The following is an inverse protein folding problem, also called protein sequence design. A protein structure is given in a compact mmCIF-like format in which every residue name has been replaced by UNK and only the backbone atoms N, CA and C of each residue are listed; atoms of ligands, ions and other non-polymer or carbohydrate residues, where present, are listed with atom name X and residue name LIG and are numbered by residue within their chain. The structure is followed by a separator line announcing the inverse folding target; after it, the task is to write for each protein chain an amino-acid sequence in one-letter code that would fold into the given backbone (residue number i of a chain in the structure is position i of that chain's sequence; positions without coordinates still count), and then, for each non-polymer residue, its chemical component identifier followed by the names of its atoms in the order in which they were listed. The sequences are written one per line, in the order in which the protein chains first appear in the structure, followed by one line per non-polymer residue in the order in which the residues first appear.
data_IF_362893133276
#
_entry.id   IF_362893133276
#
_cell.length_a   1.000
_cell.length_b   1.000
_cell.length_c   1.000
_cell.angle_alpha   90.00
_cell.angle_beta   90.00
_cell.angle_gamma   90.00
#
_symmetry.space_group_name_H-M   'P 1'
#
loop_
_entity.id
_entity.type
_entity.pdbx_description
1 polymer ?
#
# COMPACT_ATOMS: atom_id res chain seq x y z
N UNK A 1 -6.32 -10.24 22.30
CA UNK A 1 -4.91 -10.48 22.57
C UNK A 1 -4.53 -9.66 23.56
N UNK A 2 -4.24 -9.79 24.50
CA UNK A 2 -3.33 -9.18 25.76
C UNK A 2 -2.05 -9.89 25.02
N UNK A 3 -0.96 -8.53 24.59
CA UNK A 3 0.53 -8.52 24.38
C UNK A 3 0.81 -8.48 25.66
N UNK A 4 1.42 -9.64 25.61
CA UNK A 4 2.51 -10.53 26.91
C UNK A 4 2.96 -11.62 26.80
N UNK A 5 4.27 -11.57 25.98
CA UNK A 5 4.69 -13.04 26.23
C UNK A 5 6.33 -12.33 26.61
N UNK A 6 6.83 -12.85 27.71
CA UNK A 6 9.00 -12.70 28.13
C UNK A 6 9.31 -13.79 26.57
N UNK A 7 10.27 -12.88 25.99
CA UNK A 7 11.32 -13.62 25.16
C UNK A 7 11.88 -14.38 26.33
N UNK A 8 12.37 -15.48 25.63
CA UNK A 8 13.34 -16.99 26.51
C UNK A 8 14.73 -15.62 26.42
N UNK A 9 15.25 -15.90 27.43
CA UNK A 9 16.74 -15.05 28.20
C UNK A 9 17.56 -15.49 26.74
N UNK A 10 17.82 -16.54 26.29
CA UNK A 10 18.26 -16.63 24.85
C UNK A 10 18.33 -15.85 23.96
N UNK A 11 16.70 -15.70 23.64
CA UNK A 11 16.21 -14.82 22.54
C UNK A 11 16.24 -13.00 22.59
N UNK A 12 16.23 -13.13 24.04
CA UNK A 12 16.57 -11.55 24.73
C UNK A 12 18.05 -11.34 24.62
N UNK A 13 19.41 -12.25 24.61
CA UNK A 13 20.14 -11.52 24.56
C UNK A 13 20.43 -11.87 22.95
N UNK A 14 20.41 -12.88 21.90
CA UNK A 14 20.37 -12.98 20.58
C UNK A 14 20.13 -11.35 20.36
N UNK A 15 18.73 -10.55 20.65
CA UNK A 15 17.99 -9.60 20.29
C UNK A 15 19.13 -8.34 20.76
N UNK A 16 19.98 -8.47 22.45
CA UNK A 16 20.68 -7.34 22.15
C UNK A 16 21.99 -7.18 21.71
N UNK A 17 22.98 -8.94 21.32
CA UNK A 17 23.56 -8.72 20.44
C UNK A 17 23.62 -7.73 19.26
N UNK A 18 22.74 -8.42 18.80
CA UNK A 18 22.29 -7.90 16.98
C UNK A 18 21.93 -6.65 17.22
N UNK A 19 21.13 -6.37 17.74
CA UNK A 19 20.63 -4.83 18.34
C UNK A 19 22.37 -3.62 18.37
N UNK A 20 22.88 -4.29 19.10
CA UNK A 20 24.50 -3.40 19.35
C UNK A 20 24.92 -3.51 17.56
N UNK A 21 25.12 -4.96 17.10
CA UNK A 21 25.69 -4.70 15.81
C UNK A 21 24.91 -3.86 14.62
N UNK A 22 23.15 -3.69 14.59
CA UNK A 22 22.97 -2.91 14.28
C UNK A 22 23.64 -1.23 14.55
N UNK A 23 23.30 -0.97 15.14
CA UNK A 23 23.54 0.70 15.56
C UNK A 23 25.16 1.02 15.50
N UNK A 24 26.05 0.14 15.44
CA UNK A 24 27.37 -0.39 15.12
C UNK A 24 27.59 0.08 13.67
N UNK A 25 26.70 -0.09 12.87
CA UNK A 25 26.51 -0.06 11.67
C UNK A 25 26.19 1.52 10.98
N UNK A 26 25.54 1.78 11.98
CA UNK A 26 24.79 3.30 11.87
C UNK A 26 23.97 2.95 10.87
N UNK A 27 23.03 1.69 11.37
CA UNK A 27 21.34 1.86 11.27
C UNK A 27 20.51 2.29 12.55
N UNK A 28 19.78 3.33 12.43
CA UNK A 28 18.63 3.93 13.35
C UNK A 28 17.23 3.68 12.97
N UNK A 29 17.05 2.89 14.06
CA UNK A 29 15.52 2.29 14.27
C UNK A 29 14.95 3.08 15.87
N UNK A 30 13.55 2.98 15.80
CA UNK A 30 12.62 3.05 17.20
C UNK A 30 12.92 2.17 17.55
N UNK A 31 12.46 2.10 19.19
CA UNK A 31 12.47 0.85 19.96
C UNK A 31 11.52 -0.39 19.49
N UNK A 32 12.63 -1.71 18.66
CA UNK A 32 11.71 -3.07 18.70
C UNK A 32 11.64 -4.23 19.12
N UNK A 33 10.66 -4.36 20.05
CA UNK A 33 10.04 -4.99 20.48
C UNK A 33 9.27 -6.18 19.89
N UNK A 34 10.08 -7.47 19.91
CA UNK A 34 9.68 -8.99 19.66
C UNK A 34 8.88 -9.89 20.64
N UNK A 35 8.02 -10.61 19.88
CA UNK A 35 6.81 -10.84 20.45
C UNK A 35 7.15 -12.33 19.77
N UNK A 36 6.91 -13.72 21.16
CA UNK A 36 6.84 -15.15 20.41
C UNK A 36 6.10 -15.54 20.56
N UNK A 37 5.41 -15.64 18.95
CA UNK A 37 4.09 -16.07 18.88
C UNK A 37 3.67 -17.41 17.92
N UNK A 38 2.81 -18.44 18.34
CA UNK A 38 2.79 -20.02 17.77
C UNK A 38 2.17 -19.67 16.70
N UNK A 39 2.46 -20.36 15.43
CA UNK A 39 2.32 -20.44 14.08
C UNK A 39 0.99 -19.78 13.36
N UNK A 40 0.00 -20.50 14.36
CA UNK A 40 -1.45 -20.19 14.33
C UNK A 40 -1.93 -18.90 15.04
N UNK A 41 -1.22 -18.42 15.56
CA UNK A 41 -1.62 -17.15 16.24
C UNK A 41 -0.52 -15.52 15.05
N UNK A 42 0.27 -16.23 14.45
CA UNK A 42 1.10 -15.17 13.34
C UNK A 42 0.18 -15.32 12.12
N UNK A 43 -0.32 -16.23 11.73
CA UNK A 43 -1.22 -16.19 10.65
C UNK A 43 -2.64 -15.54 11.04
N UNK A 44 -2.99 -15.81 12.06
CA UNK A 44 -4.08 -14.78 12.51
C UNK A 44 -3.53 -13.17 12.49
N UNK A 45 -2.65 -13.14 13.33
CA UNK A 45 -2.19 -11.39 12.89
C UNK A 45 -1.90 -10.96 11.42
N UNK A 46 -1.18 -11.86 10.75
CA UNK A 46 -1.50 -11.52 9.44
C UNK A 46 -2.57 -11.43 8.33
N UNK A 47 -3.40 -12.31 8.78
CA UNK A 47 -4.67 -12.22 8.31
C UNK A 47 -5.30 -10.55 8.46
N UNK A 48 -5.17 -10.41 9.60
CA UNK A 48 -5.74 -8.93 10.27
C UNK A 48 -4.46 -7.74 9.54
N UNK A 49 -3.31 -8.24 8.86
CA UNK A 49 -2.30 -6.96 8.29
C UNK A 49 -1.11 -6.52 9.36
N UNK A 50 -0.94 -7.65 9.66
CA UNK A 50 -0.28 -7.15 11.02
C UNK A 50 -0.35 -6.81 12.54
N UNK A 51 -1.77 -6.73 12.68
CA UNK A 51 -2.49 -5.89 13.86
C UNK A 51 -3.20 -7.21 14.89
N UNK A 52 -2.83 -6.97 16.06
CA UNK A 52 -3.87 -7.88 16.57
C UNK A 52 -4.99 -7.51 17.03
N UNK A 53 -5.55 -6.48 16.71
CA UNK A 53 -7.04 -5.96 16.67
C UNK A 53 -7.42 -5.24 15.34
N UNK A 54 -8.43 -5.73 14.92
CA UNK A 54 -9.29 -4.87 13.69
C UNK A 54 -10.88 -5.03 14.04
N UNK A 55 -11.13 -4.21 13.06
CA UNK A 55 -13.23 -4.63 12.86
C UNK A 55 -13.46 -6.31 12.57
N UNK A 56 -14.58 -6.53 12.87
CA UNK A 56 -14.97 -7.60 12.57
C UNK A 56 -15.51 -7.55 10.81
N UNK A 57 -15.12 -8.76 10.64
CA UNK A 57 -15.16 -8.52 8.74
C UNK A 57 -14.57 -9.92 8.44
N UNK A 58 -15.50 -10.87 7.73
CA UNK A 58 -15.49 -12.13 6.67
C UNK A 58 -14.00 -11.82 6.14
N UNK A 59 -13.58 -11.58 5.51
CA UNK A 59 -12.16 -11.21 4.24
C UNK A 59 -10.90 -11.67 5.42
N UNK A 60 -11.41 -10.92 6.31
CA UNK A 60 -10.26 -11.47 7.89
C UNK A 60 -10.15 -12.98 7.74
N UNK A 61 -11.27 -14.01 7.78
CA UNK A 61 -11.62 -15.35 8.45
C UNK A 61 -10.80 -16.17 6.76
N UNK A 62 -11.45 -15.33 5.83
CA UNK A 62 -11.12 -15.88 4.72
C UNK A 62 -9.44 -15.83 4.16
N UNK A 63 -9.04 -15.18 4.52
CA UNK A 63 -7.28 -14.59 4.58
C UNK A 63 -6.40 -15.61 5.64
N UNK A 64 -6.93 -15.57 6.88
CA UNK A 64 -6.49 -16.71 7.62
C UNK A 64 -6.92 -18.38 7.13
N UNK A 65 -7.96 -18.32 6.51
CA UNK A 65 -7.90 -19.80 5.63
C UNK A 65 -6.77 -20.40 4.98
N UNK A 66 -6.58 -18.96 4.12
CA UNK A 66 -5.51 -19.05 2.71
C UNK A 66 -4.31 -19.10 3.75
N UNK A 67 -3.81 -18.73 4.31
CA UNK A 67 -2.83 -18.52 5.25
C UNK A 67 -2.22 -19.78 5.23
N UNK A 68 -3.37 -20.22 6.97
CA UNK A 68 -3.02 -22.01 7.13
C UNK A 68 -3.54 -23.04 6.47
N UNK A 69 -3.80 -23.04 5.24
CA UNK A 69 -3.66 -24.12 4.16
C UNK A 69 -2.34 -23.73 3.20
N UNK A 70 -1.86 -22.56 2.78
CA UNK A 70 -0.74 -22.48 2.69
C UNK A 70 0.61 -23.01 3.43
N UNK A 71 0.44 -22.69 4.87
CA UNK A 71 1.36 -23.51 5.40
C UNK A 71 0.97 -24.77 5.69
N UNK A 72 0.31 -25.43 6.15
CA UNK A 72 0.07 -26.81 5.71
C UNK A 72 0.32 -27.54 4.77
N UNK A 73 0.02 -26.96 3.23
CA UNK A 73 1.01 -27.83 2.50
C UNK A 73 1.89 -27.68 2.22
N UNK A 74 2.70 -26.56 3.42
CA UNK A 74 4.48 -26.41 2.72
C UNK A 74 4.25 -25.03 1.79
N UNK A 75 3.08 -24.38 1.02
CA UNK A 75 3.51 -23.59 -0.05
C UNK A 75 3.63 -22.54 0.40
N UNK A 76 3.64 -21.94 1.52
CA UNK A 76 4.04 -20.77 2.26
C UNK A 76 4.33 -20.62 3.75
N UNK A 77 5.01 -20.12 4.28
CA UNK A 77 5.58 -19.85 5.61
C UNK A 77 5.73 -18.40 5.73
N UNK A 78 5.14 -17.59 7.09
CA UNK A 78 5.53 -16.59 7.60
C UNK A 78 6.67 -16.27 8.28
N UNK A 79 8.04 -15.93 7.83
CA UNK A 79 9.09 -15.90 8.92
C UNK A 79 9.26 -14.67 9.50
N UNK A 80 8.75 -13.65 9.38
CA UNK A 80 7.91 -12.53 9.98
C UNK A 80 6.93 -11.56 9.64
N UNK A 81 6.84 -10.35 10.63
CA UNK A 81 5.52 -9.37 10.30
C UNK A 81 5.88 -8.22 11.36
N UNK A 82 6.10 -7.39 10.65
CA UNK A 82 6.80 -5.97 10.96
C UNK A 82 5.59 -4.88 10.93
N UNK A 83 5.32 -4.11 12.28
CA UNK A 83 4.38 -3.20 12.50
C UNK A 83 5.24 -2.13 12.61
N UNK A 84 5.11 -0.77 11.30
CA UNK A 84 5.76 0.22 11.70
C UNK A 84 4.86 1.36 13.01
N UNK A 85 5.42 1.29 14.06
CA UNK A 85 4.84 1.85 15.28
C UNK A 85 5.86 2.02 15.98
N UNK A 86 6.00 3.38 16.70
CA UNK A 86 6.60 3.43 17.88
C UNK A 86 6.24 3.46 19.18
N UNK A 87 6.59 2.50 19.99
CA UNK A 87 7.96 1.41 19.24
C UNK A 87 7.36 0.41 18.35
N UNK A 88 8.54 -0.51 17.60
CA UNK A 88 8.20 -1.12 16.20
C UNK A 88 8.07 -2.50 17.04
N UNK A 89 7.17 -3.03 16.59
CA UNK A 89 6.58 -4.47 16.91
C UNK A 89 6.65 -5.86 15.43
N UNK A 90 7.16 -6.60 15.73
CA UNK A 90 7.86 -7.83 15.26
C UNK A 90 7.68 -8.81 15.78
N UNK A 91 7.14 -9.98 15.45
CA UNK A 91 6.42 -11.05 15.61
C UNK A 91 6.99 -12.28 15.12
N UNK A 92 7.96 -12.89 15.99
CA UNK A 92 8.79 -14.08 15.56
C UNK A 92 7.72 -15.08 15.87
N UNK A 93 8.15 -16.34 15.34
CA UNK A 93 7.41 -17.69 15.29
C UNK A 93 8.30 -18.82 15.99
N UNK A 94 7.81 -19.29 16.55
CA UNK A 94 8.40 -20.15 18.36
C UNK A 94 8.97 -21.32 17.46
N UNK A 95 8.03 -21.39 16.08
CA UNK A 95 8.59 -22.98 15.41
C UNK A 95 9.84 -23.12 15.27
N UNK A 96 10.37 -22.07 15.04
CA UNK A 96 11.69 -21.48 14.03
C UNK A 96 13.27 -21.69 14.67
N UNK A 97 14.23 -22.16 13.81
CA UNK A 97 15.26 -22.53 14.74
C UNK A 97 15.83 -21.67 15.23
N UNK A 98 16.95 -21.53 16.31
CA UNK A 98 17.86 -20.06 16.58
C UNK A 98 17.90 -19.37 15.46
N UNK A 99 18.86 -19.95 14.45
CA UNK A 99 19.40 -19.47 13.50
C UNK A 99 18.31 -18.88 12.80
N UNK A 100 17.22 -19.60 12.35
CA UNK A 100 15.85 -18.84 11.82
C UNK A 100 15.74 -17.46 12.66
N UNK A 101 15.77 -17.55 13.85
CA UNK A 101 15.39 -16.53 14.61
C UNK A 101 16.32 -15.59 14.65
N UNK A 102 17.39 -15.13 14.53
CA UNK A 102 18.63 -14.33 14.47
C UNK A 102 18.43 -13.69 13.17
N UNK A 103 18.22 -14.38 11.85
CA UNK A 103 17.88 -14.15 10.92
C UNK A 103 16.61 -13.39 10.49
N UNK A 104 15.70 -13.34 10.97
CA UNK A 104 14.15 -12.61 11.42
C UNK A 104 14.42 -11.37 12.36
N UNK A 105 15.10 -11.55 13.60
CA UNK A 105 15.74 -10.14 14.15
C UNK A 105 16.61 -9.20 13.57
N UNK A 106 17.80 -9.47 13.04
CA UNK A 106 18.51 -9.25 12.20
C UNK A 106 17.53 -7.95 10.74
N UNK A 107 16.86 -8.96 10.06
CA UNK A 107 15.89 -8.57 8.63
C UNK A 107 14.80 -7.72 9.60
N UNK A 108 14.41 -7.55 10.61
CA UNK A 108 13.16 -6.70 11.29
C UNK A 108 13.83 -5.63 11.73
N UNK A 109 15.06 -5.77 12.40
CA UNK A 109 16.27 -4.36 12.76
C UNK A 109 16.75 -2.97 10.87
N UNK A 110 16.61 -4.02 9.77
CA UNK A 110 16.51 -3.51 8.69
C UNK A 110 15.40 -3.26 8.14
N UNK A 111 14.61 -3.62 8.27
CA UNK A 111 12.85 -3.02 8.28
C UNK A 111 12.51 -1.68 9.36
N UNK A 112 12.98 -2.02 10.16
CA UNK A 112 12.56 -1.04 11.34
C UNK A 112 13.34 0.90 10.86
N UNK A 113 14.94 0.17 10.34
CA UNK A 113 15.44 1.44 10.20
C UNK A 113 14.96 1.91 8.79
N UNK A 114 14.58 0.96 8.19
CA UNK A 114 13.74 1.52 6.69
C UNK A 114 12.94 2.40 6.66
N UNK A 115 11.70 1.92 7.87
CA UNK A 115 10.72 2.69 7.78
C UNK A 115 10.63 3.82 8.71
N UNK A 116 11.77 4.33 9.88
CA UNK A 116 12.22 5.35 10.24
C UNK A 116 12.87 6.22 9.31
N UNK A 117 13.70 5.96 8.67
CA UNK A 117 14.31 6.47 7.85
C UNK A 117 13.66 7.56 6.09
N UNK A 118 12.99 6.13 5.73
CA UNK A 118 12.49 6.90 4.33
C UNK A 118 11.46 7.70 4.34
N UNK A 119 11.54 8.32 3.50
CA UNK A 119 10.76 9.84 3.01
C UNK A 119 8.91 9.37 3.20
N UNK A 120 8.72 7.73 2.27
CA UNK A 120 7.77 7.66 2.40
C UNK A 120 6.80 7.34 3.36
N UNK A 121 7.25 6.84 4.83
CA UNK A 121 6.93 6.71 5.89
C UNK A 121 7.00 7.66 6.57
N UNK A 122 7.53 9.05 6.42
CA UNK A 122 7.31 10.15 7.11
C UNK A 122 5.66 10.61 7.42
N UNK A 123 4.31 10.30 6.26
CA UNK A 123 3.39 10.84 6.64
C UNK A 123 2.29 9.66 7.57
N UNK A 124 3.12 8.57 7.61
CA UNK A 124 2.24 7.36 8.61
C UNK A 124 2.02 7.77 9.72
N UNK A 125 1.07 7.24 10.60
CA UNK A 125 0.58 6.92 12.07
C UNK A 125 1.71 6.38 12.46
N UNK A 126 2.51 6.64 13.74
CA UNK A 126 3.37 6.13 14.48
C UNK A 126 2.81 5.09 15.31
N UNK A 127 1.58 5.62 15.72
CA UNK A 127 0.37 5.08 16.87
C UNK A 127 -0.91 3.98 15.88
N UNK A 128 -0.47 3.97 14.74
CA UNK A 128 -1.29 2.76 14.38
C UNK A 128 -2.01 1.40 14.88
N UNK A 129 -1.22 0.96 15.70
CA UNK A 129 -1.97 -0.11 17.04
C UNK A 129 -3.22 0.66 17.94
N UNK A 130 -2.94 1.98 18.26
CA UNK A 130 -3.49 2.45 19.04
C UNK A 130 -4.90 2.92 17.83
N UNK A 131 -4.84 3.10 16.94
CA UNK A 131 -5.55 3.86 15.65
C UNK A 131 -6.68 2.84 15.10
N UNK A 132 -6.36 1.23 15.08
CA UNK A 132 -6.53 0.49 14.61
C UNK A 132 -7.33 -0.10 15.32
N UNK A 133 -6.96 -0.19 16.66
CA UNK A 133 -8.06 -0.66 18.20
C UNK A 133 -9.38 0.42 17.84
N UNK A 134 -9.21 1.67 18.00
CA UNK A 134 -10.12 2.74 17.71
C UNK A 134 -10.97 2.88 16.66
N UNK A 135 -10.49 2.40 15.44
CA UNK A 135 -11.21 1.89 14.10
C UNK A 135 -12.00 1.06 14.31
N UNK A 136 -11.92 -0.56 15.36
CA UNK A 136 -12.35 -1.59 15.51
C UNK A 136 -13.78 -1.20 16.71
N UNK A 137 -13.33 -0.14 17.41
CA UNK A 137 -14.28 0.20 18.64
C UNK A 137 -15.18 1.16 17.82
N UNK A 138 -14.90 1.88 17.08
CA UNK A 138 -16.10 2.46 16.62
C UNK A 138 -16.87 1.63 15.50
N UNK A 139 -16.50 0.72 14.46
CA UNK A 139 -17.40 -0.27 13.45
C UNK A 139 -17.91 -0.69 14.48
N UNK A 140 -17.50 -1.33 16.06
CA UNK A 140 -18.82 -2.38 16.52
C UNK A 140 -19.42 -1.20 16.95
N UNK A 141 -19.05 -0.22 17.84
CA UNK A 141 -20.42 0.52 17.84
C UNK A 141 -21.48 0.94 17.00
N UNK A 142 -21.16 0.70 15.38
CA UNK A 142 -21.93 1.20 13.79
C UNK A 142 -22.66 -0.39 14.12
N UNK A 143 -21.78 -1.51 14.56
CA UNK A 143 -22.89 -2.87 14.47
C UNK A 143 -23.80 -2.99 15.77
N UNK A 144 -23.43 -2.34 16.89
CA UNK A 144 -24.58 -2.37 17.90
C UNK A 144 -26.10 -1.38 17.60
N UNK A 145 -25.48 -0.40 16.77
CA UNK A 145 -26.86 0.64 16.43
C UNK A 145 -27.76 0.39 14.90
N UNK A 146 -26.56 -0.42 14.47
CA UNK A 146 -27.62 -0.63 12.61
C UNK A 146 -27.72 -1.78 12.79
N UNK A 147 -26.75 -3.05 13.23
CA UNK A 147 -26.98 -4.10 12.86
C UNK A 147 -25.31 -4.93 12.27
N UNK A 148 -25.41 -5.66 12.27
CA UNK A 148 -24.05 -6.93 11.79
C UNK A 148 -23.66 -6.39 10.04
N UNK A 149 -25.27 -6.87 9.97
CA UNK A 149 -24.95 -7.38 7.98
C UNK A 149 -25.03 -6.20 7.35
N UNK A 150 -25.71 -4.83 7.67
CA UNK A 150 -25.51 -3.69 7.34
C UNK A 150 -24.10 -3.02 7.14
N UNK A 151 -23.36 -3.38 8.56
CA UNK A 151 -22.11 -2.70 8.66
C UNK A 151 -21.36 -3.82 7.52
N UNK A 152 -21.50 -4.99 7.84
CA UNK A 152 -20.28 -5.57 7.14
C UNK A 152 -20.45 -5.71 5.85
N UNK A 153 -21.55 -5.38 5.21
CA UNK A 153 -21.82 -5.46 3.43
C UNK A 153 -21.43 -3.92 3.33
N UNK A 154 -21.55 -2.98 3.87
CA UNK A 154 -21.00 -1.90 3.52
C UNK A 154 -19.53 -1.99 3.33
N UNK A 155 -18.79 -2.08 4.65
CA UNK A 155 -17.43 -2.61 4.94
C UNK A 155 -16.31 -3.09 3.53
N UNK A 156 -17.31 -4.41 3.09
CA UNK A 156 -16.61 -5.12 2.69
C UNK A 156 -16.83 -4.53 1.05
N UNK A 157 -18.16 -3.72 0.27
CA UNK A 157 -17.82 -2.42 -0.52
C UNK A 157 -16.58 -1.39 -0.52
N UNK A 158 -16.52 -1.26 0.64
CA UNK A 158 -15.29 -0.16 0.92
C UNK A 158 -14.28 -0.47 0.80
N UNK A 159 -13.95 -1.72 1.55
CA UNK A 159 -12.76 -2.53 1.24
C UNK A 159 -12.48 -2.69 -0.32
N UNK A 160 -13.19 -3.04 -1.27
CA UNK A 160 -12.96 -3.16 -2.60
C UNK A 160 -12.51 -2.37 -3.48
N UNK A 161 -12.81 -0.96 -2.61
CA UNK A 161 -12.23 0.05 -3.35
C UNK A 161 -11.15 0.60 -2.98
N UNK A 162 -10.29 -0.04 -1.88
CA UNK A 162 -9.03 0.26 -0.88
C UNK A 162 -7.64 0.70 -1.72
N UNK A 163 -7.77 0.33 -3.36
CA UNK A 163 -7.23 0.72 -4.26
C UNK A 163 -7.38 2.00 -4.79
N UNK A 164 -8.32 2.53 -4.52
CA UNK A 164 -8.71 3.72 -5.39
C UNK A 164 -8.36 5.04 -5.03
N UNK A 165 -7.07 5.04 -4.22
CA UNK A 165 -6.19 6.49 -3.41
C UNK A 165 -5.46 7.01 -4.45
N UNK A 166 -4.73 7.76 -4.14
CA UNK A 166 -3.83 8.41 -4.71
C UNK A 166 -2.81 8.35 -3.49
N UNK A 167 -1.41 6.94 -4.12
CA UNK A 167 -0.17 6.83 -2.94
C UNK A 167 0.51 7.53 -2.78
N UNK A 168 0.20 8.76 -3.41
CA UNK A 168 1.46 10.22 -3.38
C UNK A 168 0.86 11.18 -2.49
N UNK A 169 -0.30 11.20 -2.43
CA UNK A 169 -0.98 12.55 -2.08
C UNK A 169 -0.56 13.11 -0.20
N UNK A 170 -0.40 11.79 0.57
CA UNK A 170 -0.07 11.62 2.31
C UNK A 170 1.58 12.30 1.90
N UNK A 171 2.45 11.96 0.78
CA UNK A 171 3.88 12.34 0.99
C UNK A 171 3.18 14.19 0.61
N UNK A 172 3.00 14.45 -0.50
CA UNK A 172 2.38 15.73 -1.00
C UNK A 172 1.75 16.57 0.16
N UNK A 173 0.70 15.92 0.95
CA UNK A 173 0.24 17.31 2.16
C UNK A 173 1.13 16.75 3.04
N UNK A 174 2.46 16.02 3.46
CA UNK A 174 3.53 16.29 4.59
C UNK A 174 4.21 17.32 4.20
N UNK A 175 4.81 17.16 3.23
CA UNK A 175 5.54 18.33 2.76
C UNK A 175 5.08 19.72 2.09
N UNK A 176 4.04 19.90 1.72
CA UNK A 176 3.62 21.01 1.61
C UNK A 176 1.77 20.81 2.10
N UNK A 177 1.84 20.88 3.99
CA UNK A 177 0.59 21.03 4.97
C UNK A 177 -0.36 22.08 3.66
N UNK A 178 -1.43 21.92 3.93
CA UNK A 178 -2.63 22.46 2.86
C UNK A 178 -2.58 23.60 4.54
N UNK A 179 -2.22 24.95 4.11
CA UNK A 179 -2.32 26.33 4.82
C UNK A 179 -3.34 26.27 5.70
N UNK A 180 -3.54 25.82 6.68
CA UNK A 180 -4.31 25.76 8.10
C UNK A 180 -4.45 27.23 7.40
N UNK A 181 -5.13 27.95 6.77
CA UNK A 181 -6.38 29.31 6.61
C UNK A 181 -6.64 29.05 8.23
N UNK A 182 -6.10 29.11 8.99
CA UNK A 182 -6.49 29.77 10.72
C UNK A 182 -7.57 30.94 10.18
N UNK A 183 -8.94 30.74 9.85
CA UNK A 183 -9.77 31.45 10.44
C UNK A 183 -9.69 31.35 11.59
N UNK A 184 -8.98 32.47 12.16
CA UNK A 184 -9.23 33.14 13.80
C UNK A 184 -10.48 33.49 13.47
N UNK A 185 -11.17 32.61 13.62
CA UNK A 185 -12.64 32.85 13.76
C UNK A 185 -12.77 33.09 15.44
N UNK A 186 -12.95 34.85 15.48
CA UNK A 186 -12.92 35.11 16.93
C UNK A 186 -14.26 33.97 17.68
N UNK A 187 -14.33 34.38 19.05
CA UNK A 187 -15.26 33.38 19.50
C UNK A 187 -16.99 33.46 19.27
N UNK A 188 -17.48 34.91 19.06
CA UNK A 188 -18.41 35.04 18.46
C UNK A 188 -18.56 34.21 17.26
N UNK A 189 -18.24 34.19 16.27
CA UNK A 189 -18.25 33.53 15.09
C UNK A 189 -18.51 31.84 15.26
N UNK A 190 -17.62 31.58 16.32
CA UNK A 190 -17.96 30.22 16.33
C UNK A 190 -19.11 30.02 17.03
N UNK A 191 -19.59 30.54 17.71
CA UNK A 191 -21.03 30.72 18.38
C UNK A 191 -22.11 31.10 17.68
N UNK A 192 -21.53 31.56 16.62
CA UNK A 192 -22.67 32.24 15.63
C UNK A 192 -23.48 30.81 14.63
N UNK A 193 -21.99 30.02 14.43
CA UNK A 193 -22.28 28.64 13.75
C UNK A 193 -23.07 27.70 14.22
N UNK A 194 -22.56 27.76 15.60
CA UNK A 194 -23.47 26.70 16.59
C UNK A 194 -25.04 27.30 16.59
N UNK A 195 -25.28 28.62 16.62
CA UNK A 195 -26.93 29.01 16.51
C UNK A 195 -27.46 28.56 15.46
N UNK A 196 -26.51 28.66 14.35
CA UNK A 196 -27.00 28.15 12.59
C UNK A 196 -27.13 26.92 12.59
N UNK A 197 -26.35 26.18 13.61
CA UNK A 197 -26.28 24.41 13.84
C UNK A 197 -27.44 24.40 14.01
N UNK A 198 -27.75 25.01 15.25
CA UNK A 198 -28.96 24.61 16.47
C UNK A 198 -30.42 25.34 15.38
N UNK A 199 -30.63 26.32 14.71
CA UNK A 199 -31.62 26.78 13.74
C UNK A 199 -31.85 25.77 12.92
N UNK A 200 -31.24 24.88 12.32
CA UNK A 200 -31.47 23.91 11.48
C UNK A 200 -32.65 23.12 11.57
N UNK A 201 -33.54 23.44 13.22
CA UNK A 201 -34.65 23.28 13.42
C UNK A 201 -35.70 23.80 12.43
N UNK A 202 -35.54 25.07 12.00
CA UNK A 202 -36.06 26.13 11.26
C UNK A 202 -36.65 25.55 9.64
N UNK A 203 -36.32 23.99 9.30
CA UNK A 203 -36.04 23.56 8.02
C UNK A 203 -37.75 23.01 8.25
N UNK A 204 -38.31 22.99 9.79
CA UNK A 204 -39.84 22.91 9.71
C UNK A 204 -40.94 23.85 8.88
N UNK A 205 -40.20 24.98 8.24
CA UNK A 205 -40.93 26.65 8.57
C UNK A 205 -41.05 26.64 7.19
N UNK A 206 -40.84 25.85 6.16
CA UNK A 206 -41.41 26.37 4.64
C UNK A 206 -40.75 25.62 3.62
N UNK A 207 -41.98 24.66 2.98
CA UNK A 207 -41.79 23.85 2.05
C UNK A 207 -41.20 24.03 0.73
N UNK A 208 -41.19 25.32 0.20
CA UNK A 208 -40.98 26.29 -0.64
C UNK A 208 -39.47 26.53 -1.30
N UNK A 209 -38.83 26.47 -0.08
CA UNK A 209 -37.29 27.02 -0.17
C UNK A 209 -36.84 25.76 0.07
N UNK A 210 -37.32 24.17 0.01
CA UNK A 210 -36.74 22.73 0.31
C UNK A 210 -36.44 22.61 -1.50
N UNK A 211 -36.90 23.32 -2.65
CA UNK A 211 -37.27 22.35 -4.17
C UNK A 211 -36.18 22.92 -4.75
N UNK A 212 -35.62 24.27 -4.88
CA UNK A 212 -34.16 25.28 -5.11
C UNK A 212 -32.48 24.99 -4.53
N UNK A 213 -32.40 23.30 -3.37
CA UNK A 213 -30.86 23.58 -3.44
C UNK A 213 -30.24 22.62 -3.76
N UNK A 214 -29.63 23.69 -4.96
CA UNK A 214 -28.61 23.09 -6.01
C UNK A 214 -28.06 21.65 -5.38
N UNK A 215 -27.59 20.52 -5.82
CA UNK A 215 -27.61 19.22 -5.07
C UNK A 215 -26.26 19.60 -6.11
N UNK A 216 -25.34 20.40 -6.33
CA UNK A 216 -24.09 20.11 -7.06
C UNK A 216 -23.18 20.64 -6.00
N UNK A 217 -22.59 19.39 -5.11
CA UNK A 217 -21.42 19.74 -4.47
C UNK A 217 -20.66 21.07 -5.09
N UNK A 218 -20.09 21.68 -4.27
CA UNK A 218 -18.61 22.66 -4.96
C UNK A 218 -17.54 21.78 -5.41
N UNK A 219 -17.52 20.95 -6.14
CA UNK A 219 -16.34 19.95 -6.16
C UNK A 219 -15.03 20.79 -6.48
N UNK A 220 -14.72 20.79 -5.00
CA UNK A 220 -13.12 21.39 -5.20
C UNK A 220 -12.39 19.67 -5.86
N UNK A 221 -11.64 19.99 -6.83
CA UNK A 221 -10.36 19.47 -7.33
C UNK A 221 -10.49 17.56 -8.04
N UNK A 222 -11.06 17.88 -9.02
CA UNK A 222 -11.04 17.46 -10.57
C UNK A 222 -10.41 17.65 -11.20
N UNK A 223 -9.55 17.00 -11.67
CA UNK A 223 -9.44 16.09 -11.96
C UNK A 223 -8.85 15.09 -10.27
N UNK A 224 -8.76 14.29 -10.08
CA UNK A 224 -8.35 13.40 -8.82
C UNK A 224 -8.09 11.58 -9.01
N UNK A 225 -7.13 11.58 -8.24
CA UNK A 225 -6.49 10.03 -8.30
C UNK A 225 -6.94 9.62 -6.89
N UNK A 226 -7.76 10.14 -5.69
CA UNK A 226 -8.20 9.93 -4.67
C UNK A 226 -9.86 9.74 -4.86
N UNK A 227 -10.12 8.98 -5.57
CA UNK A 227 -11.32 8.39 -6.05
C UNK A 227 -12.22 8.20 -4.01
N UNK A 228 -11.67 7.04 -3.10
CA UNK A 228 -11.90 7.31 -2.11
C UNK A 228 -12.62 8.14 -1.30
N UNK A 229 -11.71 8.98 -1.36
CA UNK A 229 -11.43 10.58 -0.50
C UNK A 229 -13.02 11.09 -1.27
N UNK A 230 -12.68 11.43 -2.49
CA UNK A 230 -13.53 12.04 -3.33
C UNK A 230 -15.37 11.61 -2.95
N UNK A 231 -15.68 10.49 -2.94
CA UNK A 231 -16.61 9.64 -2.50
C UNK A 231 -17.12 9.93 -0.69
N UNK A 232 -15.86 9.69 -0.08
CA UNK A 232 -16.08 10.28 1.34
C UNK A 232 -17.09 11.98 1.46
N UNK A 233 -16.47 12.49 0.69
CA UNK A 233 -16.77 14.41 0.71
C UNK A 233 -17.68 13.99 0.30
N UNK A 234 -18.27 13.99 -0.94
CA UNK A 234 -19.27 13.84 -1.91
C UNK A 234 -20.33 13.07 -2.34
N UNK A 235 -20.26 11.86 -1.65
CA UNK A 235 -21.30 10.95 -1.81
C UNK A 235 -22.21 11.09 -1.02
N UNK A 236 -23.52 11.08 -1.36
CA UNK A 236 -24.84 10.93 -0.37
C UNK A 236 -25.13 9.64 0.54
N UNK A 237 -23.81 9.65 1.91
CA UNK A 237 -23.98 8.73 2.36
C UNK A 237 -24.34 9.55 3.80
N UNK A 238 -24.82 7.90 5.24
CA UNK A 238 -24.65 8.38 6.19
C UNK A 238 -23.96 8.48 6.77
N UNK A 239 -23.90 9.03 7.84
CA UNK A 239 -22.97 9.53 9.17
C UNK A 239 -21.75 8.59 9.21
N UNK A 240 -22.10 6.82 9.97
CA UNK A 240 -21.62 6.25 10.16
C UNK A 240 -20.91 5.43 8.67
N UNK A 241 -21.94 5.32 7.85
CA UNK A 241 -21.23 5.24 6.35
C UNK A 241 -20.22 6.33 5.78
N UNK A 242 -19.62 7.03 6.12
CA UNK A 242 -18.75 8.59 5.54
C UNK A 242 -17.40 7.80 6.86
N UNK A 243 -18.09 7.11 7.83
CA UNK A 243 -16.94 7.09 9.17
C UNK A 243 -15.84 5.61 8.92
N UNK A 244 -16.76 4.73 8.20
CA UNK A 244 -16.13 3.82 7.88
C UNK A 244 -15.42 3.75 6.64
N UNK A 245 -15.67 4.65 5.27
CA UNK A 245 -15.24 5.49 4.35
C UNK A 245 -13.65 5.77 4.71
N UNK A 246 -13.88 6.97 5.64
CA UNK A 246 -12.69 7.43 6.30
C UNK A 246 -11.64 6.16 6.85
N UNK A 247 -12.22 5.17 7.91
CA UNK A 247 -11.41 4.24 8.26
C UNK A 247 -11.03 3.44 6.81
N UNK A 248 -10.96 3.20 6.49
CA UNK A 248 -10.44 2.23 4.92
C UNK A 248 -10.00 2.84 4.31
N UNK A 249 -9.65 4.33 4.35
CA UNK A 249 -8.94 5.30 3.46
C UNK A 249 -7.87 5.61 4.50
N UNK A 250 -8.02 5.68 5.40
CA UNK A 250 -6.94 5.85 6.63
C UNK A 250 -5.88 5.09 6.58
N UNK A 251 -6.46 3.40 6.49
CA UNK A 251 -5.81 2.44 6.44
C UNK A 251 -5.22 1.88 5.44
N UNK A 252 -5.35 2.60 3.94
CA UNK A 252 -5.28 2.05 3.15
C UNK A 252 -3.66 3.15 2.58
N UNK A 253 -3.54 4.56 3.21
CA UNK A 253 -2.56 5.05 3.28
C UNK A 253 -1.78 4.88 3.89
N UNK A 254 -1.78 4.25 5.28
CA UNK A 254 -0.87 3.59 5.99
C UNK A 254 0.15 1.88 4.84
N UNK A 255 -0.80 1.19 4.00
CA UNK A 255 -0.23 0.48 3.82
C UNK A 255 0.26 1.19 2.38
N UNK A 256 -0.04 2.44 1.89
CA UNK A 256 0.77 2.19 0.50
C UNK A 256 1.87 2.59 0.51
N UNK A 257 2.73 3.03 1.39
CA UNK A 257 4.24 3.10 1.20
C UNK A 257 4.76 1.96 1.42
N UNK A 258 4.29 0.93 2.25
CA UNK A 258 4.91 -0.81 1.82
C UNK A 258 4.48 -1.34 0.51
N UNK A 259 3.82 -0.56 -0.22
CA UNK A 259 3.94 -0.96 -1.72
C UNK A 259 4.43 -0.31 -2.91
N UNK A 260 4.69 1.04 -2.53
CA UNK A 260 5.54 1.40 -3.36
C UNK A 260 7.03 1.72 -2.92
N UNK A 261 7.67 1.21 -1.87
CA UNK A 261 8.71 0.88 -1.44
C UNK A 261 9.58 -0.96 -1.49
N UNK A 262 8.35 -1.23 -1.98
CA UNK A 262 8.59 -2.97 -1.61
C UNK A 262 9.75 -3.77 -1.54
N UNK A 263 10.36 -3.10 -3.24
CA UNK A 263 11.35 -4.16 -3.20
C UNK A 263 12.62 -3.38 -2.25
N UNK A 264 13.09 -2.01 -2.51
CA UNK A 264 13.63 -1.14 -1.42
C UNK A 264 13.67 -1.54 -0.36
N UNK A 265 12.64 -2.09 0.46
CA UNK A 265 12.38 -1.85 1.90
C UNK A 265 12.88 -3.73 1.83
N UNK A 266 12.30 -4.35 0.86
CA UNK A 266 12.72 -6.20 1.24
C UNK A 266 14.56 -6.01 0.89
N UNK A 267 14.79 -5.56 -0.06
CA UNK A 267 15.99 -5.68 -0.23
C UNK A 267 16.88 -4.89 0.81
N UNK A 268 16.54 -3.91 1.79
CA UNK A 268 17.70 -3.36 2.57
C UNK A 268 17.85 -3.85 3.91
N UNK A 269 16.57 -4.31 4.20
CA UNK A 269 16.62 -5.61 5.57
C UNK A 269 17.39 -6.88 4.54
N UNK A 270 17.20 -7.77 3.64
CA UNK A 270 17.85 -8.67 2.93
C UNK A 270 19.60 -8.05 2.45
N UNK A 271 19.82 -7.44 2.46
CA UNK A 271 21.67 -6.51 2.51
C UNK A 271 21.65 -6.77 3.99
N UNK A 272 21.26 -5.57 4.84
CA UNK A 272 21.65 -6.04 6.36
C UNK A 272 21.79 -6.73 7.29
N UNK A 273 20.78 -7.88 7.05
CA UNK A 273 20.34 -8.85 7.67
C UNK A 273 21.92 -9.92 7.03
N UNK A 274 22.19 -9.65 5.85
CA UNK A 274 23.47 -10.71 5.04
C UNK A 274 24.84 -10.06 5.67
N UNK A 275 24.73 -9.15 6.01
CA UNK A 275 26.07 -8.24 6.72
C UNK A 275 26.46 -8.45 7.67
N UNK A 276 25.44 -8.54 8.81
CA UNK A 276 25.08 -8.91 9.83
C UNK A 276 25.64 -10.06 10.76
N UNK A 277 25.09 -10.65 9.86
CA UNK A 277 25.48 -12.34 9.79
C UNK A 277 26.65 -12.80 9.66
N UNK A 278 27.05 -12.36 8.72
CA UNK A 278 28.43 -12.75 7.99
C UNK A 278 29.40 -12.12 8.69
N UNK A 279 28.95 -11.59 8.96
CA UNK A 279 29.93 -10.07 9.38
C UNK A 279 30.53 -10.57 10.86
N UNK A 280 29.96 -11.60 12.01
CA UNK A 280 30.21 -12.00 12.57
C UNK A 280 29.30 -12.44 13.95
N UNK A 281 28.13 -12.52 13.66
CA UNK A 281 27.32 -13.11 14.67
C UNK A 281 26.52 -14.79 14.30
N UNK A 282 26.87 -14.90 12.89
CA UNK A 282 26.71 -16.81 12.56
C UNK A 282 27.91 -17.23 13.58
N UNK A 283 27.97 -18.38 14.04
CA UNK A 283 28.52 -19.59 14.59
C UNK A 283 29.11 -20.04 13.67
N UNK A 284 30.29 -20.88 13.28
CA UNK A 284 30.34 -21.88 12.18
C UNK A 284 29.78 -23.32 11.87
N UNK A 285 28.84 -23.54 12.79
CA UNK A 285 27.89 -24.72 12.56
C UNK A 285 26.56 -23.82 11.95
N UNK A 286 26.21 -22.73 11.93
CA UNK A 286 24.66 -22.34 11.45
C UNK A 286 25.42 -21.53 9.68
N UNK A 287 26.60 -21.84 9.19
CA UNK A 287 26.58 -21.35 7.92
C UNK A 287 25.66 -21.75 6.87
N UNK A 288 25.46 -23.23 6.97
CA UNK A 288 24.54 -23.53 6.08
C UNK A 288 23.19 -23.66 6.06
N UNK A 289 22.80 -23.40 7.27
CA UNK A 289 21.38 -23.50 7.77
C UNK A 289 21.12 -22.04 7.44
N UNK A 290 22.29 -20.96 7.18
CA UNK A 290 22.01 -19.35 6.89
C UNK A 290 21.71 -19.39 5.39
N UNK A 291 22.71 -20.31 4.87
CA UNK A 291 22.75 -20.20 3.28
C UNK A 291 21.61 -21.16 2.61
N UNK A 292 21.49 -21.79 3.36
CA UNK A 292 19.39 -22.45 2.72
C UNK A 292 18.55 -21.58 3.03
N UNK A 293 18.16 -21.21 4.20
CA UNK A 293 16.97 -19.79 4.56
C UNK A 293 17.68 -18.97 3.26
N UNK A 294 17.92 -18.23 3.37
CA UNK A 294 18.63 -17.19 2.55
C UNK A 294 18.51 -17.10 1.16
N UNK A 295 18.98 -18.49 0.65
CA UNK A 295 18.63 -18.62 -0.87
C UNK A 295 17.65 -19.13 -1.21
N UNK A 296 16.56 -19.63 -0.47
CA UNK A 296 15.28 -20.13 -0.51
C UNK A 296 14.13 -18.99 -0.66
N UNK A 297 14.59 -17.55 0.02
CA UNK A 297 14.01 -16.80 0.53
C UNK A 297 14.35 -15.35 -0.75
N UNK A 298 15.58 -15.20 -1.05
CA UNK A 298 15.80 -15.21 -2.42
C UNK A 298 16.13 -15.51 -3.85
N UNK A 299 15.48 -16.78 -3.63
CA UNK A 299 14.80 -17.43 -5.03
C UNK A 299 13.88 -16.87 -5.85
N UNK A 300 14.18 -16.65 -7.22
CA UNK A 300 13.35 -16.15 -8.43
C UNK A 300 12.96 -17.36 -9.10
N UNK A 301 11.79 -17.46 -9.91
CA UNK A 301 11.33 -18.46 -10.72
C UNK A 301 11.48 -17.30 -11.66
N UNK A 302 11.36 -17.87 -13.29
CA UNK A 302 10.83 -17.20 -14.44
C UNK A 302 9.91 -16.96 -14.67
N UNK A 303 9.49 -15.41 -14.73
CA UNK A 303 8.11 -14.81 -14.81
C UNK A 303 7.74 -14.01 -13.54
N UNK A 304 8.94 -14.33 -12.73
CA UNK A 304 8.32 -13.65 -10.98
C UNK A 304 9.01 -13.06 -10.65
N UNK A 305 9.32 -11.57 -10.37
CA UNK A 305 9.75 -10.67 -9.47
C UNK A 305 9.82 -11.12 -8.15
N UNK A 306 10.76 -11.68 -7.57
CA UNK A 306 11.37 -11.40 -6.18
C UNK A 306 11.93 -10.29 -5.71
N UNK A 307 10.65 -9.35 -4.82
CA UNK A 307 11.75 -8.51 -4.29
C UNK A 307 12.70 -8.50 -3.79
N UNK A 308 12.67 -9.47 -2.90
CA UNK A 308 13.84 -9.95 -1.88
C UNK A 308 15.41 -10.21 -2.73
N UNK A 309 15.09 -10.86 -3.78
CA UNK A 309 16.69 -10.94 -4.92
C UNK A 309 16.85 -9.65 -5.68
N UNK A 310 15.82 -8.73 -6.31
CA UNK A 310 16.26 -7.54 -7.10
C UNK A 310 16.67 -6.63 -5.73
N UNK A 311 16.10 -6.39 -4.87
CA UNK A 311 15.98 -5.18 -3.72
C UNK A 311 17.59 -5.73 -3.18
N UNK A 312 18.04 -6.63 -2.28
CA UNK A 312 19.72 -7.30 -2.97
C UNK A 312 20.48 -6.98 -3.36
N UNK A 313 19.95 -6.72 -4.32
CA UNK A 313 21.15 -7.04 -5.46
C UNK A 313 21.72 -5.40 -6.21
N UNK A 314 20.17 -4.42 -6.00
CA UNK A 314 20.26 -3.19 -6.36
C UNK A 314 21.32 -2.40 -4.63
N UNK A 315 21.00 -3.14 -3.88
CA UNK A 315 22.14 -2.18 -2.84
C UNK A 315 23.45 -2.69 -3.15
N UNK A 316 23.86 -4.02 -3.40
CA UNK A 316 25.19 -4.66 -3.73
C UNK A 316 25.82 -3.86 -4.90
N UNK A 317 24.96 -3.63 -6.09
CA UNK A 317 25.26 -2.53 -7.15
C UNK A 317 25.52 -0.93 -6.90
N UNK A 318 24.82 -0.63 -6.08
CA UNK A 318 24.83 0.90 -5.49
C UNK A 318 26.19 0.63 -4.59
N UNK A 319 26.65 -0.22 -3.80
CA UNK A 319 27.76 -0.08 -3.12
C UNK A 319 29.03 -0.42 -3.98
N UNK A 320 29.16 -1.28 -4.76
CA UNK A 320 30.25 -1.40 -5.89
C UNK A 320 30.47 -0.47 -6.61
N UNK A 321 29.44 0.61 -7.01
CA UNK A 321 29.27 2.09 -7.53
C UNK A 321 29.92 2.90 -6.76
N UNK A 322 29.71 2.33 -5.61
CA UNK A 322 30.64 3.78 -4.14
C UNK A 322 29.11 4.61 -4.20
N UNK A 323 27.97 4.38 -4.65
CA UNK A 323 27.06 5.30 -4.41
C UNK A 323 26.08 5.11 -3.00
N UNK A 324 25.76 6.60 -2.20
CA UNK A 324 25.60 6.31 -0.76
C UNK A 324 24.14 5.63 -0.27
N UNK A 325 24.23 4.44 -0.02
CA UNK A 325 23.12 3.99 0.25
C UNK A 325 22.15 4.40 1.14
N UNK A 326 22.79 4.87 1.93
CA UNK A 326 21.74 5.38 2.79
C UNK A 326 21.17 7.27 2.30
N UNK A 327 21.77 7.55 1.69
CA UNK A 327 20.80 8.71 0.91
C UNK A 327 19.98 8.03 0.31
N UNK A 328 20.58 7.41 -0.82
CA UNK A 328 19.38 6.34 -1.59
C UNK A 328 18.07 5.70 -0.59
N UNK A 329 18.60 5.42 0.31
CA UNK A 329 17.07 4.16 1.20
C UNK A 329 16.48 5.39 1.20
N UNK A 330 17.19 6.93 2.08
CA UNK A 330 16.45 7.74 2.03
C UNK A 330 15.18 8.63 1.54
N UNK A 331 15.80 9.12 0.19
CA UNK A 331 15.04 9.78 -0.83
C UNK A 331 14.23 9.17 -2.11
N UNK A 332 14.34 7.91 -1.86
CA UNK A 332 13.83 6.87 -3.30
C UNK A 332 12.00 6.10 -2.76
N UNK A 333 11.65 6.17 -3.87
CA UNK A 333 10.51 4.04 -3.44
C UNK A 333 11.26 3.49 -5.16
N UNK A 334 10.26 2.29 -5.18
CA UNK A 334 11.10 1.28 -6.10
C UNK A 334 11.36 2.08 -7.05
N UNK A 335 10.65 2.53 -7.65
CA UNK A 335 10.32 2.81 -9.35
C UNK A 335 11.73 3.69 -9.39
N UNK A 336 11.87 5.16 -8.53
CA UNK A 336 12.80 5.91 -8.16
C UNK A 336 14.82 5.19 -8.77
N UNK A 337 14.62 4.25 -7.67
CA UNK A 337 15.83 3.68 -7.25
C UNK A 337 15.94 2.84 -8.36
N UNK A 338 15.17 1.83 -8.79
CA UNK A 338 15.32 1.15 -10.26
C UNK A 338 15.96 1.93 -11.21
N UNK A 339 14.85 3.62 -11.57
CA UNK A 339 15.29 4.22 -12.51
C UNK A 339 16.92 4.98 -12.66
N UNK A 340 17.53 5.10 -11.68
CA UNK A 340 18.32 5.53 -10.89
C UNK A 340 19.69 4.46 -11.28
N UNK A 341 19.66 3.26 -10.54
CA UNK A 341 20.77 2.01 -10.14
C UNK A 341 20.71 0.74 -11.55
N UNK A 342 19.53 0.77 -12.12
CA UNK A 342 19.37 -0.44 -13.07
C UNK A 342 20.11 0.01 -14.64
N UNK A 343 20.74 -0.12 -14.75
CA UNK A 343 22.01 -0.34 -15.96
C UNK A 343 22.04 -1.47 -16.90
N UNK A 344 23.02 -1.62 -17.90
CA UNK A 344 22.84 -2.90 -19.01
C UNK A 344 23.43 -4.03 -17.89
N UNK A 345 24.68 -4.06 -17.00
CA UNK A 345 24.97 -4.93 -16.71
C UNK A 345 24.11 -5.53 -15.12
N UNK A 346 23.38 -4.70 -14.78
CA UNK A 346 22.49 -4.91 -13.73
C UNK A 346 21.21 -5.86 -14.37
N UNK A 347 20.70 -5.35 -15.36
CA UNK A 347 19.46 -5.91 -16.19
C UNK A 347 20.41 -7.48 -16.55
N UNK A 348 21.62 -7.42 -17.59
CA UNK A 348 21.90 -8.88 -17.70
C UNK A 348 21.85 -9.96 -17.01
N UNK A 349 22.66 -9.35 -15.60
CA UNK A 349 22.78 -10.04 -14.78
C UNK A 349 21.55 -11.17 -13.49
N UNK A 350 20.60 -9.55 -13.57
CA UNK A 350 19.88 -9.95 -12.42
C UNK A 350 18.43 -9.52 -13.08
N UNK A 351 18.06 -9.47 -14.00
CA UNK A 351 16.82 -8.93 -14.80
C UNK A 351 16.39 -9.89 -15.91
N UNK A 352 17.61 -10.09 -16.95
CA UNK A 352 17.21 -11.33 -17.84
C UNK A 352 17.05 -12.49 -17.20
N UNK A 353 17.40 -13.01 -16.22
CA UNK A 353 16.77 -14.61 -16.07
C UNK A 353 15.59 -14.85 -15.48
N UNK A 354 14.77 -13.77 -15.01
CA UNK A 354 14.01 -13.45 -14.98
C UNK A 354 12.56 -13.19 -15.78
N UNK A 355 13.05 -12.86 -16.94
CA UNK A 355 12.16 -12.35 -18.20
C UNK A 355 11.26 -13.57 -18.22
N UNK A 356 10.06 -13.03 -18.86
CA UNK A 356 8.96 -14.24 -19.15
C UNK A 356 9.48 -14.94 -20.48
N UNK A 357 9.20 -16.08 -20.57
CA UNK A 357 9.73 -16.85 -21.66
C UNK A 357 9.44 -16.65 -23.00
N UNK A 358 10.43 -16.45 -23.74
CA UNK A 358 11.23 -15.44 -24.90
C UNK A 358 11.79 -14.85 -24.40
N UNK A 359 11.51 -13.49 -23.85
CA UNK A 359 11.92 -12.26 -23.32
C UNK A 359 14.02 -12.17 -22.94
N UNK A 360 14.42 -13.61 -22.78
CA UNK A 360 15.68 -13.81 -22.39
C UNK A 360 16.29 -14.43 -23.18
N UNK A 361 15.78 -14.47 -24.40
CA UNK A 361 15.85 -16.13 -25.25
C UNK A 361 17.30 -15.35 -26.04
N UNK A 362 16.83 -14.14 -26.49
CA UNK A 362 17.72 -13.21 -27.75
C UNK A 362 19.32 -13.55 -27.01
N UNK A 363 20.46 -13.30 -28.27
CA UNK A 363 21.44 -13.45 -27.95
C UNK A 363 22.28 -12.36 -26.96
N UNK A 364 22.92 -11.87 -26.23
CA UNK A 364 23.31 -11.13 -25.51
C UNK A 364 23.69 -10.12 -25.93
N UNK A 365 24.12 -9.81 -27.20
CA UNK A 365 24.94 -9.20 -28.61
C UNK A 365 23.58 -8.09 -28.89
N UNK A 366 22.68 -8.93 -28.85
CA UNK A 366 21.18 -8.01 -29.01
C UNK A 366 20.27 -7.65 -28.32
N UNK A 367 20.41 -8.12 -27.21
CA UNK A 367 19.58 -8.03 -26.22
C UNK A 367 19.30 -6.55 -25.76
N UNK A 368 17.99 -5.82 -25.95
CA UNK A 368 17.13 -4.36 -25.54
C UNK A 368 17.20 -4.57 -23.80
N UNK A 369 17.94 -3.92 -23.21
CA UNK A 369 18.61 -3.85 -21.87
C UNK A 369 17.46 -2.87 -21.29
N UNK A 370 17.17 -1.78 -22.35
CA UNK A 370 16.50 -0.87 -22.10
C UNK A 370 14.94 -0.85 -21.92
N UNK A 371 14.51 -1.48 -23.25
CA UNK A 371 13.30 -2.75 -23.03
C UNK A 371 13.04 -3.48 -21.83
N UNK A 372 13.46 -4.26 -21.34
CA UNK A 372 13.70 -5.07 -19.81
C UNK A 372 13.60 -3.88 -18.69
N UNK A 373 14.56 -2.99 -18.37
CA UNK A 373 14.25 -1.49 -17.46
C UNK A 373 12.80 -1.08 -17.74
N UNK A 374 12.14 -1.03 -18.93
CA UNK A 374 10.78 -0.57 -19.36
C UNK A 374 9.44 -1.57 -18.63
N UNK A 375 10.02 -2.37 -18.64
CA UNK A 375 9.13 -3.68 -18.49
C UNK A 375 9.30 -3.68 -16.87
N UNK A 376 10.48 -3.33 -16.48
CA UNK A 376 10.55 -4.03 -14.92
C UNK A 376 9.77 -2.46 -14.07
N UNK A 377 10.25 -1.39 -14.65
CA UNK A 377 9.41 0.14 -13.90
C UNK A 377 7.49 -0.17 -14.27
N UNK A 378 7.50 -0.81 -15.55
CA UNK A 378 6.06 -0.82 -15.91
C UNK A 378 5.03 -1.49 -14.38
N UNK A 379 5.65 -2.52 -14.25
CA UNK A 379 5.30 -3.78 -13.50
C UNK A 379 5.11 -2.94 -11.93
N UNK A 380 6.00 -1.91 -11.79
CA UNK A 380 6.18 -1.49 -10.08
C UNK A 380 5.68 0.11 -10.28
N UNK A 381 4.90 0.70 -11.28
CA UNK A 381 4.16 1.67 -11.84
C UNK A 381 2.81 1.81 -10.46
N UNK A 382 2.74 2.82 -10.11
CA UNK A 382 1.53 2.92 -9.09
C UNK A 382 1.24 2.06 -8.07
N UNK A 383 2.63 1.51 -7.87
CA UNK A 383 2.39 0.04 -6.54
C UNK A 383 2.27 -1.11 -7.34
N UNK A 384 1.98 -1.64 -8.44
CA UNK A 384 1.67 -2.41 -9.07
C UNK A 384 0.03 -2.33 -9.62
N UNK A 385 -0.83 -1.32 -8.62
CA UNK A 385 -1.92 -1.05 -9.16
C UNK A 385 -2.20 -0.09 -10.05
N UNK A 386 -3.74 -0.40 -11.05
CA UNK A 386 -3.99 0.38 -11.86
C UNK A 386 -3.86 1.72 -11.97
N UNK A 387 -3.58 2.70 -12.32
CA UNK A 387 -3.56 4.02 -12.12
C UNK A 387 -5.20 4.74 -12.56
N UNK A 388 -5.94 4.99 -12.15
CA UNK A 388 -7.37 5.20 -12.15
C UNK A 388 -7.48 6.43 -11.48
N UNK A 389 -8.17 7.85 -12.89
CA UNK A 389 -8.61 9.10 -12.16
C UNK A 389 -9.74 9.73 -12.66
N UNK A 390 -9.98 9.99 -11.57
CA UNK A 390 -11.34 10.32 -11.79
C UNK A 390 -11.23 12.10 -12.44
N UNK A 391 -11.74 12.13 -13.64
CA UNK A 391 -11.50 13.41 -14.50
C UNK A 391 -12.80 14.01 -14.56
N UNK A 392 -14.02 13.61 -14.54
CA UNK A 392 -15.13 14.52 -14.40
C UNK A 392 -16.25 14.00 -13.32
N UNK A 393 -17.29 14.59 -13.68
CA UNK A 393 -18.37 14.76 -12.64
C UNK A 393 -19.61 15.06 -13.52
N UNK A 394 -20.77 14.12 -14.23
CA UNK A 394 -22.04 14.58 -14.55
C UNK A 394 -21.33 15.30 -16.07
N UNK A 395 -20.20 14.37 -17.33
CA UNK A 395 -20.09 15.17 -18.62
C UNK A 395 -21.22 14.73 -19.57
N UNK A 396 -22.42 13.92 -18.97
CA UNK A 396 -24.09 13.61 -20.16
C UNK A 396 -24.77 14.39 -19.49
N UNK A 397 -25.21 15.04 -18.01
CA UNK A 397 -25.68 15.91 -17.72
C UNK A 397 -26.78 14.38 -17.00
N UNK A 398 -26.45 14.00 -16.33
CA UNK A 398 -26.80 12.74 -15.87
C UNK A 398 -25.94 13.05 -13.83
N UNK A 399 -25.55 13.34 -13.81
CA UNK A 399 -24.33 13.18 -12.88
C UNK A 399 -23.68 12.24 -12.44
N UNK A 400 -23.03 11.43 -13.78
CA UNK A 400 -22.40 10.30 -13.42
C UNK A 400 -20.75 10.33 -13.21
N UNK A 401 -20.17 9.83 -12.67
CA UNK A 401 -18.63 9.48 -12.63
C UNK A 401 -17.86 9.24 -13.69
N UNK A 402 -16.89 9.89 -14.21
CA UNK A 402 -15.84 9.67 -15.74
C UNK A 402 -15.24 9.44 -14.84
N UNK A 403 -14.20 7.97 -15.06
CA UNK A 403 -12.91 7.99 -14.94
C UNK A 403 -11.93 7.63 -15.98
N UNK A 404 -10.72 7.86 -16.11
CA UNK A 404 -9.58 7.24 -17.02
C UNK A 404 -8.84 6.28 -16.51
N UNK A 405 -9.03 5.31 -16.83
CA UNK A 405 -7.91 4.34 -17.18
C UNK A 405 -6.62 4.96 -17.73
N UNK A 406 -5.49 4.85 -16.95
CA UNK A 406 -3.92 4.82 -17.46
C UNK A 406 -2.99 4.13 -17.95
N UNK A 407 -3.38 3.29 -18.86
CA UNK A 407 -2.77 2.35 -19.39
C UNK A 407 -1.37 2.06 -19.42
N UNK A 408 -0.70 1.55 -18.50
CA UNK A 408 0.72 1.26 -18.51
C UNK A 408 0.90 0.11 -19.72
N UNK A 409 0.35 -0.87 -20.46
CA UNK A 409 0.97 -1.55 -21.11
C UNK A 409 -0.25 -3.15 -20.22
N UNK A 410 -0.48 -2.78 -19.22
CA UNK A 410 -1.66 -3.69 -18.55
C UNK A 410 -3.10 -3.81 -18.92
N UNK A 411 -3.63 -4.81 -19.17
CA UNK A 411 -5.06 -4.71 -19.40
C UNK A 411 -5.57 -5.08 -17.65
N UNK A 412 -7.11 -4.35 -17.82
CA UNK A 412 -7.51 -4.48 -16.59
C UNK A 412 -8.48 -5.73 -16.46
N UNK A 413 -8.34 -6.76 -15.14
CA UNK A 413 -8.67 -8.18 -14.91
C UNK A 413 -10.38 -7.59 -14.74
N UNK A 414 -11.21 -7.89 -16.07
CA UNK A 414 -12.64 -7.25 -16.46
C UNK A 414 -13.96 -7.85 -15.03
N UNK A 415 -13.47 -8.81 -14.44
CA UNK A 415 -13.87 -9.83 -13.66
C UNK A 415 -13.68 -8.92 -12.36
N UNK A 416 -12.95 -8.21 -11.57
CA UNK A 416 -12.18 -7.22 -10.63
C UNK A 416 -12.93 -6.10 -11.50
N UNK A 417 -13.02 -5.79 -12.08
CA UNK A 417 -13.00 -4.09 -12.50
C UNK A 417 -14.52 -4.15 -12.53
N UNK A 418 -15.27 -5.17 -12.95
CA UNK A 418 -16.77 -5.26 -12.70
C UNK A 418 -17.08 -4.76 -11.46
N UNK A 419 -17.27 -5.68 -11.01
CA UNK A 419 -16.79 -5.67 -9.20
C UNK A 419 -16.96 -4.06 -8.84
N UNK A 420 -15.61 -4.05 -8.65
CA UNK A 420 -15.16 -2.57 -8.49
C UNK A 420 -16.07 -1.12 -8.43
N UNK A 421 -16.60 -0.84 -9.84
CA UNK A 421 -17.45 -0.02 -11.00
C UNK A 421 -18.55 -0.03 -10.16
N UNK A 422 -19.51 -1.47 -10.00
CA UNK A 422 -20.63 -1.65 -9.67
C UNK A 422 -20.81 -1.39 -8.58
N UNK A 423 -19.55 -1.52 -6.97
CA UNK A 423 -19.60 -0.62 -5.51
C UNK A 423 -19.11 0.93 -5.76
N UNK A 424 -18.33 1.26 -6.90
CA UNK A 424 -18.34 2.51 -7.07
C UNK A 424 -19.91 3.36 -6.99
N UNK A 425 -20.40 2.68 -8.34
CA UNK A 425 -21.53 2.80 -8.54
C UNK A 425 -22.78 3.05 -7.49
N UNK A 426 -22.87 2.04 -6.58
CA UNK A 426 -23.76 1.56 -5.58
C UNK A 426 -23.46 2.95 -4.68
N UNK A 427 -22.11 3.32 -4.12
CA UNK A 427 -21.46 4.21 -3.53
C UNK A 427 -22.19 5.89 -3.94
N UNK A 428 -22.09 5.92 -5.07
CA UNK A 428 -22.48 7.06 -5.78
C UNK A 428 -23.99 7.11 -6.01
N UNK A 429 -24.78 6.68 -6.33
CA UNK A 429 -26.03 6.26 -6.89
C UNK A 429 -26.61 6.87 -7.84
N UNK A 430 -25.41 6.69 -8.89
CA UNK A 430 -25.78 7.37 -10.01
C UNK A 430 -24.73 6.56 -11.11
N UNK A 431 -24.59 6.60 -12.64
CA UNK A 431 -23.70 5.43 -13.25
C UNK A 431 -22.02 5.94 -13.32
N UNK A 432 -21.40 5.12 -13.38
CA UNK A 432 -20.01 5.42 -13.50
C UNK A 432 -19.39 4.61 -15.19
N UNK A 433 -18.46 5.62 -15.60
CA UNK A 433 -17.99 5.38 -16.94
C UNK A 433 -16.62 5.21 -16.62
N UNK A 434 -16.06 4.24 -17.45
CA UNK A 434 -14.21 4.31 -17.20
C UNK A 434 -13.93 3.63 -19.06
N UNK A 435 -13.18 5.08 -18.95
CA UNK A 435 -12.43 4.59 -20.35
C UNK A 435 -11.05 4.16 -20.10
N UNK A 436 -10.82 3.02 -20.54
CA UNK A 436 -9.68 1.66 -21.13
C UNK A 436 -9.31 1.33 -22.22
N UNK A 437 -7.58 1.14 -22.25
CA UNK A 437 -7.82 -0.01 -23.01
C UNK A 437 -7.39 -1.05 -22.93
N UNK A 438 -8.19 -2.29 -23.80
CA UNK A 438 -8.40 -4.04 -23.49
C UNK A 438 -7.85 -4.41 -24.85
N UNK A 439 -6.75 -5.47 -25.07
CA UNK A 439 -6.35 -6.42 -26.34
C UNK A 439 -5.99 -4.92 -26.92
N UNK A 440 -5.61 -3.78 -26.62
CA UNK A 440 -5.16 -2.70 -27.50
C UNK A 440 -5.99 -1.98 -28.66
N UNK A 441 -7.47 -2.06 -27.36
CA UNK A 441 -8.50 -1.37 -28.13
C UNK A 441 -9.26 -0.62 -26.99
N UNK A 442 -10.09 0.87 -27.70
CA UNK A 442 -10.29 1.34 -26.74
C UNK A 442 -11.44 1.08 -26.29
N UNK A 443 -12.24 0.97 -25.41
CA UNK A 443 -13.11 0.74 -24.47
C UNK A 443 -13.56 1.46 -23.55
N UNK A 444 -15.11 2.15 -23.63
CA UNK A 444 -15.81 2.45 -22.56
C UNK A 444 -16.63 1.55 -21.65
N UNK A 445 -16.70 1.59 -20.39
CA UNK A 445 -17.24 0.19 -19.69
C UNK A 445 -18.25 1.39 -18.95
N UNK A 446 -19.54 0.91 -19.17
CA UNK A 446 -20.40 1.88 -18.55
C UNK A 446 -21.32 0.88 -17.61
N UNK A 447 -21.43 1.09 -16.22
CA UNK A 447 -21.78 0.69 -14.77
C UNK A 447 -23.12 1.46 -14.52
N UNK A 448 -24.11 0.66 -14.77
CA UNK A 448 -25.57 1.58 -13.77
C UNK A 448 -26.51 0.41 -13.58
N UNK A 449 -26.54 0.39 -12.02
CA UNK A 449 -27.16 -0.29 -11.56
C UNK A 449 -26.30 -1.54 -11.54
N UNK A 450 -26.44 -2.82 -11.23
CA UNK A 450 -26.21 -4.37 -11.67
C UNK A 450 -26.00 -4.09 -13.00
N UNK A 451 -26.23 -3.86 -14.09
CA UNK A 451 -26.08 -3.77 -15.58
C UNK A 451 -24.50 -2.95 -16.01
N UNK A 452 -23.98 -3.97 -16.63
CA UNK A 452 -22.43 -3.60 -17.17
C UNK A 452 -22.58 -3.67 -18.73
N UNK A 453 -22.11 -2.36 -19.42
CA UNK A 453 -22.23 -2.49 -20.64
C UNK A 453 -20.79 -1.90 -21.14
N UNK A 454 -19.92 -2.67 -22.49
CA UNK A 454 -18.88 -2.62 -22.40
C UNK A 454 -18.85 -2.19 -24.15
N UNK A 455 -18.60 -1.20 -24.35
CA UNK A 455 -18.59 -0.36 -25.56
C UNK A 455 -16.99 -0.07 -26.43
N UNK A 456 -17.08 -0.20 -27.40
CA UNK A 456 -15.83 0.18 -28.61
C UNK A 456 -15.95 1.44 -28.55
N UNK A 457 -14.73 2.33 -28.17
CA UNK A 457 -14.49 3.44 -28.18
C UNK A 457 -13.27 3.97 -28.96
N UNK A 458 -13.12 5.21 -29.73
CA UNK A 458 -11.75 5.50 -30.52
C UNK A 458 -11.06 6.42 -29.93
N UNK A 459 -11.88 7.07 -28.89
CA UNK A 459 -11.42 7.67 -27.15
C UNK A 459 -10.52 6.28 -27.00
N UNK A 460 -9.37 6.39 -27.22
CA UNK A 460 -8.38 5.22 -25.95
C UNK A 460 -7.92 6.52 -25.33
N UNK A 461 -7.52 6.11 -23.58
CA UNK A 461 -7.05 7.51 -23.07
C UNK A 461 -5.88 7.94 -23.76
N UNK A 462 -5.80 8.35 -24.97
CA UNK A 462 -3.84 9.06 -25.39
C UNK A 462 -3.79 10.40 -24.69
N UNK A 463 -3.77 10.39 -23.41
CA UNK A 463 -2.84 11.16 -22.91
C UNK A 463 -1.52 10.17 -22.19
N UNK A 464 -0.93 10.02 -23.56
CA UNK A 464 0.38 9.47 -23.40
C UNK A 464 1.05 10.80 -22.91
N UNK A 465 1.59 10.87 -22.20
CA UNK A 465 2.43 12.47 -21.66
C UNK A 465 3.80 11.64 -22.29
N UNK A 466 4.06 12.59 -23.82
CA UNK A 466 5.40 12.88 -24.40
C UNK A 466 5.86 13.78 -23.32
N UNK A 467 6.78 13.53 -22.76
CA UNK A 467 7.34 14.41 -22.46
C UNK A 467 8.75 14.71 -23.06
N UNK A 468 8.21 15.77 -23.67
CA UNK A 468 8.99 16.62 -24.58
C UNK A 468 10.71 17.21 -23.46
N UNK A 469 11.92 17.22 -23.88
CA UNK A 469 12.86 17.80 -23.04
C UNK A 469 11.81 19.22 -23.39
N UNK A 470 12.13 20.05 -21.76
CA UNK A 470 12.03 21.59 -21.84
C UNK A 470 13.02 21.82 -22.82
N UNK A 471 12.87 22.50 -24.04
CA UNK A 471 14.12 23.02 -24.90
C UNK A 471 14.46 24.19 -24.12
N UNK A 472 15.71 24.60 -24.04
CA UNK A 472 16.67 25.91 -24.22
C UNK A 472 16.48 26.48 -24.29
N UNK A 473 15.63 27.60 -23.48
CA UNK A 473 15.81 29.04 -24.02
C UNK A 473 16.28 30.14 -23.05
N UNK A 474 17.55 30.01 -23.79
CA UNK A 474 18.69 31.36 -23.35
C UNK A 474 19.06 31.92 -22.32
#
# INVERSE_FOLDING_TARGET
MRLKSDLPAALKYQALVIESAAREVGLDFFEVVFELLDAKNVNGVAAYGGFPVRYPSWRFGMEYERLEKGRFWGLSKVYELVINNDPTYAYLVRSNSLLEQKLVMAHVYGHADFFKNNLWFAPTDRKMLDTMGNHSTRVRRYVDAVGLEAVERFSDQALSLDTLVDPYLPLREHANPPEFRSVHMPASARALRLLESLSTNARNLNPELAQDIDLHPKVRHLPTYDILGFLEENAPLEAWQRDILHIVRAEAYYFSPQRMTKIMNEGWASFWHSRLLTGGLLEPSEILDFADCHSSATMSAAGNLNPYKIGIELYRHAEARAEDIFHLRRVHNDVSLIHKLVDEEFVMRNVRPILPRGGGDTAPEDFDWRAAKSWLLHQLAWGGLPQIELVDIDAEGEGELVLIHHHDGRDLQLGQARETLRNLAAFWRRPVHLSTMLEKRGKKIIVSGDEMKVIDTNEAGEHSGDVRPAAESA
#
